data_IF_771661080678
#
_entry.id   IF_771661080678
#
_cell.length_a   1.000
_cell.length_b   1.000
_cell.length_c   1.000
_cell.angle_alpha   90.00
_cell.angle_beta   90.00
_cell.angle_gamma   90.00
#
_symmetry.space_group_name_H-M   'P 1'
#
loop_
_entity.id
_entity.type
_entity.pdbx_description
1 polymer ?
#
# COMPACT_ATOMS: atom_id res chain seq x y z
N UNK A 1 -18.70 27.81 5.57
CA UNK A 1 -17.75 26.09 5.02
C UNK A 1 -16.59 26.61 6.23
N UNK A 2 -16.57 25.68 7.04
CA UNK A 2 -15.42 25.36 8.23
C UNK A 2 -14.38 24.28 7.79
N UNK A 3 -13.38 24.28 7.06
CA UNK A 3 -13.04 23.37 6.71
C UNK A 3 -12.10 22.82 7.72
N UNK A 4 -12.20 21.28 8.26
CA UNK A 4 -11.73 19.84 9.21
C UNK A 4 -10.06 20.65 9.00
N UNK A 5 -9.31 20.19 10.83
CA UNK A 5 -8.15 20.47 10.48
C UNK A 5 -7.36 19.34 9.74
N UNK A 6 -6.66 19.64 8.77
CA UNK A 6 -6.52 18.30 7.86
C UNK A 6 -6.01 17.27 8.64
N UNK A 7 -5.14 16.99 9.56
CA UNK A 7 -4.43 16.11 10.29
C UNK A 7 -5.89 15.11 11.62
N UNK A 8 -6.53 15.80 11.39
CA UNK A 8 -7.88 15.35 12.03
C UNK A 8 -8.63 14.39 10.88
N UNK A 9 -8.42 14.46 9.92
CA UNK A 9 -8.90 14.12 8.98
C UNK A 9 -8.28 13.10 8.47
N UNK A 10 -6.78 13.16 8.10
CA UNK A 10 -6.41 11.95 7.63
C UNK A 10 -6.21 10.98 8.84
N UNK A 11 -6.13 11.09 9.60
CA UNK A 11 -6.38 9.78 11.17
C UNK A 11 -7.54 9.47 11.13
N UNK A 12 -8.99 10.09 11.19
CA UNK A 12 -9.71 9.51 11.00
C UNK A 12 -10.39 8.86 9.56
N UNK A 13 -9.60 9.25 8.68
CA UNK A 13 -9.96 8.36 7.21
C UNK A 13 -9.10 7.13 7.54
N UNK A 14 -8.17 7.29 8.04
CA UNK A 14 -7.11 5.77 7.93
C UNK A 14 -8.03 5.02 9.47
N UNK A 15 -8.15 5.22 10.15
CA UNK A 15 -9.12 4.27 11.29
C UNK A 15 -10.38 4.19 10.29
N UNK A 16 -11.40 5.13 9.76
CA UNK A 16 -12.43 4.52 8.87
C UNK A 16 -11.81 3.56 7.86
N UNK A 17 -10.60 3.52 7.23
CA UNK A 17 -10.44 2.98 6.22
C UNK A 17 -10.57 1.21 7.06
N UNK A 18 -9.11 1.17 7.99
CA UNK A 18 -8.98 0.45 8.92
C UNK A 18 -10.61 -0.52 8.80
N UNK A 19 -11.73 0.22 9.40
CA UNK A 19 -12.40 -0.24 10.16
C UNK A 19 -13.32 -1.20 9.21
N UNK A 20 -13.33 -0.36 7.81
CA UNK A 20 -14.05 -1.40 6.46
C UNK A 20 -13.77 -2.21 5.98
N UNK A 21 -11.79 -1.99 6.25
CA UNK A 21 -11.60 -3.45 5.65
C UNK A 21 -11.79 -4.64 6.65
N UNK A 22 -12.06 -4.30 7.48
CA UNK A 22 -11.79 -5.60 9.25
C UNK A 22 -13.67 -6.02 9.33
N UNK A 23 -14.70 -4.60 8.45
CA UNK A 23 -15.89 -5.29 8.65
C UNK A 23 -15.88 -5.78 7.02
N UNK A 24 -15.61 -5.55 6.04
CA UNK A 24 -15.60 -6.68 5.02
C UNK A 24 -15.05 -7.94 5.53
N UNK A 25 -13.96 -8.11 5.97
CA UNK A 25 -13.21 -9.11 5.93
C UNK A 25 -13.99 -10.16 7.03
N UNK A 26 -14.46 -9.90 8.36
CA UNK A 26 -15.30 -10.16 8.92
C UNK A 26 -16.54 -10.91 8.59
N UNK A 27 -17.49 -10.13 7.54
CA UNK A 27 -18.57 -10.65 6.57
C UNK A 27 -18.11 -11.66 5.41
N UNK A 28 -17.14 -11.58 4.99
CA UNK A 28 -16.61 -12.34 4.49
C UNK A 28 -16.37 -14.03 4.71
N UNK A 29 -15.53 -13.69 6.00
CA UNK A 29 -15.50 -14.92 6.72
C UNK A 29 -16.86 -15.82 7.10
N UNK A 30 -18.11 -15.15 6.84
CA UNK A 30 -19.64 -15.78 7.46
C UNK A 30 -20.17 -16.23 6.10
N UNK A 31 -20.12 -15.22 4.92
CA UNK A 31 -21.00 -15.06 3.86
C UNK A 31 -19.98 -14.97 2.62
N UNK A 32 -19.03 -15.86 2.21
CA UNK A 32 -18.12 -15.65 1.31
C UNK A 32 -18.66 -15.18 0.03
N UNK A 33 -20.05 -15.41 -0.13
CA UNK A 33 -20.82 -15.10 -1.88
C UNK A 33 -21.10 -13.63 -1.52
N UNK A 34 -21.68 -13.04 -0.68
CA UNK A 34 -21.56 -11.55 -1.11
C UNK A 34 -20.67 -10.79 -0.77
N UNK A 35 -19.37 -11.49 -0.17
CA UNK A 35 -18.16 -10.24 0.07
C UNK A 35 -16.80 -11.15 -0.63
N UNK A 36 -17.15 -11.49 -1.60
CA UNK A 36 -16.20 -12.24 -2.90
C UNK A 36 -14.95 -11.73 -3.42
N UNK A 37 -14.66 -10.21 -2.84
CA UNK A 37 -13.66 -9.60 -3.51
C UNK A 37 -12.85 -8.93 -2.27
N UNK A 38 -12.66 -9.89 -1.69
CA UNK A 38 -11.55 -9.33 -0.46
C UNK A 38 -10.42 -8.88 -0.48
N UNK A 39 -9.27 -9.26 -2.02
CA UNK A 39 -8.43 -8.86 -2.77
C UNK A 39 -8.72 -7.75 -3.21
N UNK A 40 -9.69 -7.21 -3.90
CA UNK A 40 -10.20 -5.82 -4.55
C UNK A 40 -10.03 -5.07 -3.30
N UNK A 41 -11.04 -5.22 -2.39
CA UNK A 41 -11.17 -4.33 -1.36
C UNK A 41 -9.95 -4.25 -0.24
N UNK A 42 -9.15 -5.30 -0.23
CA UNK A 42 -7.85 -4.93 0.07
C UNK A 42 -6.98 -3.92 -0.54
N UNK A 43 -6.64 -3.98 -1.66
CA UNK A 43 -6.42 -2.70 -2.51
C UNK A 43 -6.74 -1.59 -2.66
N UNK A 44 -8.26 -1.01 -2.85
CA UNK A 44 -8.61 -0.05 -2.14
C UNK A 44 -8.14 0.41 -0.82
N UNK A 45 -8.44 -0.29 0.03
CA UNK A 45 -8.15 -0.24 1.46
C UNK A 45 -6.82 0.70 1.51
N UNK A 46 -5.86 -0.30 0.72
CA UNK A 46 -4.16 0.22 0.51
C UNK A 46 -4.36 1.26 0.01
N UNK A 47 -5.18 2.22 -1.06
CA UNK A 47 -4.83 2.99 -1.83
C UNK A 47 -5.28 4.23 -0.41
N UNK A 48 -6.14 3.61 0.09
CA UNK A 48 -6.86 4.79 1.32
C UNK A 48 -6.05 4.76 2.04
N UNK A 49 -5.06 3.94 2.47
CA UNK A 49 -3.95 4.12 3.70
C UNK A 49 -3.04 5.00 3.01
N UNK A 50 -2.49 4.93 2.22
CA UNK A 50 -1.27 5.12 1.77
C UNK A 50 -0.95 6.52 0.52
N UNK A 51 -2.53 7.41 0.77
CA UNK A 51 -2.49 8.40 0.07
C UNK A 51 -1.89 10.04 0.68
N UNK A 52 -2.28 9.66 2.05
CA UNK A 52 -1.95 10.42 2.83
C UNK A 52 -0.14 10.38 3.54
N UNK A 53 0.62 9.03 2.72
CA UNK A 53 1.76 9.17 3.13
C UNK A 53 2.81 10.25 2.33
N UNK A 54 2.69 11.37 2.11
CA UNK A 54 3.13 12.70 1.79
C UNK A 54 2.96 13.38 2.98
N UNK A 55 1.83 13.56 3.89
CA UNK A 55 1.46 14.21 4.74
C UNK A 55 2.17 14.41 6.04
N UNK A 56 2.27 16.09 6.20
CA UNK A 56 3.03 15.61 7.71
C UNK A 56 2.37 15.31 8.67
N UNK A 57 2.97 14.18 9.60
CA UNK A 57 2.27 13.76 10.88
C UNK A 57 2.03 12.18 11.35
N UNK A 58 2.61 11.73 10.10
CA UNK A 58 2.65 9.84 10.13
C UNK A 58 4.15 9.89 9.98
N UNK A 59 4.64 9.19 11.06
CA UNK A 59 6.10 8.94 11.30
C UNK A 59 5.78 6.70 10.70
N UNK A 60 6.81 6.29 9.60
CA UNK A 60 7.19 5.11 9.68
C UNK A 60 8.21 4.72 10.39
N UNK A 61 8.88 5.32 11.33
CA UNK A 61 10.27 5.07 11.40
C UNK A 61 10.49 3.77 12.36
N UNK A 62 9.57 3.05 12.46
CA UNK A 62 9.21 1.99 13.54
C UNK A 62 9.32 0.42 11.82
N UNK A 63 9.28 1.23 10.78
CA UNK A 63 8.80 0.16 10.16
C UNK A 63 9.88 -0.24 9.08
N UNK A 64 10.38 -0.72 8.96
CA UNK A 64 11.82 -1.23 7.33
C UNK A 64 11.08 -1.96 6.66
N UNK A 65 11.64 -1.72 5.33
CA UNK A 65 11.54 -2.22 4.21
C UNK A 65 11.43 -3.66 4.40
N UNK A 66 12.45 -4.20 4.93
CA UNK A 66 12.71 -5.72 4.74
C UNK A 66 11.44 -6.37 6.31
N UNK A 67 11.02 -5.54 6.60
CA UNK A 67 9.62 -6.18 7.29
C UNK A 67 8.56 -6.27 6.25
N UNK A 68 8.59 -6.01 5.06
CA UNK A 68 7.68 -6.28 4.14
C UNK A 68 8.31 -7.06 2.99
N UNK A 69 9.42 -6.98 2.29
CA UNK A 69 9.77 -7.22 1.34
C UNK A 69 11.68 -7.16 1.22
N UNK A 70 11.91 -8.19 0.94
CA UNK A 70 13.53 -8.02 0.40
C UNK A 70 13.86 -7.37 -0.31
N UNK A 71 15.08 -6.51 -0.20
CA UNK A 71 15.91 -5.94 -1.65
C UNK A 71 15.66 -6.33 -3.03
N UNK A 72 16.33 -7.88 -2.55
CA UNK A 72 16.24 -8.79 -4.00
C UNK A 72 15.44 -9.09 -4.66
N UNK A 73 14.02 -9.26 -3.90
CA UNK A 73 12.90 -9.42 -4.52
C UNK A 73 12.33 -8.06 -5.42
N UNK A 74 12.71 -7.34 -6.05
CA UNK A 74 12.17 -6.13 -6.04
C UNK A 74 13.06 -5.47 -7.43
N UNK A 75 12.70 -5.13 -8.43
CA UNK A 75 13.73 -3.94 -9.03
C UNK A 75 13.51 -2.62 -8.83
N UNK A 76 14.39 -1.75 -8.16
CA UNK A 76 14.47 -0.61 -7.66
C UNK A 76 15.19 0.40 -8.33
N UNK A 77 14.87 0.96 -9.04
CA UNK A 77 16.21 1.60 -10.17
C UNK A 77 15.52 2.86 -10.76
N UNK A 78 15.59 4.04 -9.67
CA UNK A 78 15.19 5.64 -9.43
C UNK A 78 15.87 5.91 -8.91
N UNK A 79 16.41 7.00 -9.65
CA UNK A 79 17.23 8.26 -9.25
C UNK A 79 16.45 9.67 -9.03
N UNK A 80 16.44 10.69 -8.23
CA UNK A 80 16.22 11.48 -8.12
C UNK A 80 16.47 12.49 -9.19
N UNK A 81 15.22 13.13 -9.86
CA UNK A 81 15.57 14.09 -11.11
C UNK A 81 16.71 15.19 -11.46
N UNK A 82 16.72 15.81 -9.66
CA UNK A 82 17.75 16.65 -9.15
C UNK A 82 19.42 15.77 -8.95
N UNK A 83 20.23 16.10 -9.92
CA UNK A 83 21.54 15.71 -9.10
C UNK A 83 22.14 13.78 -9.81
N UNK A 84 20.86 13.40 -10.14
CA UNK A 84 21.41 11.93 -10.67
C UNK A 84 21.53 11.05 -9.61
N UNK A 85 21.17 11.27 -8.49
CA UNK A 85 21.69 10.39 -7.01
C UNK A 85 20.56 9.36 -6.94
N UNK A 86 21.05 8.03 -6.67
CA UNK A 86 19.71 6.93 -6.89
C UNK A 86 18.91 7.06 -5.79
N UNK A 87 17.46 6.83 -5.63
CA UNK A 87 16.80 7.42 -4.50
C UNK A 87 17.11 6.20 -3.33
N UNK A 88 17.03 6.62 -1.79
CA UNK A 88 17.27 5.89 -1.27
C UNK A 88 16.03 4.84 -0.86
N UNK A 89 16.14 3.34 -0.71
CA UNK A 89 15.63 2.33 -0.95
C UNK A 89 15.31 1.73 0.96
N UNK A 90 14.09 3.04 1.59
CA UNK A 90 13.16 3.23 2.25
C UNK A 90 11.96 2.70 2.43
N UNK A 91 10.78 2.45 3.69
CA UNK A 91 9.61 2.05 3.48
C UNK A 91 8.73 3.19 2.92
N UNK A 92 9.31 4.29 3.37
CA UNK A 92 8.51 5.60 2.70
C UNK A 92 8.46 5.81 1.33
N UNK A 93 9.72 5.67 0.79
CA UNK A 93 9.55 5.74 -0.81
C UNK A 93 9.21 4.31 -1.77
N UNK A 94 8.64 3.23 -0.66
CA UNK A 94 8.60 2.13 -1.10
C UNK A 94 6.44 2.43 -1.57
N UNK A 95 5.78 2.42 0.00
CA UNK A 95 5.34 3.72 -0.05
C UNK A 95 4.39 4.25 -1.08
N UNK A 96 5.40 5.42 -1.65
CA UNK A 96 5.36 6.40 -2.45
C UNK A 96 4.88 5.68 -4.07
N UNK A 97 5.89 4.52 -4.59
CA UNK A 97 5.90 3.82 -5.11
C UNK A 97 4.63 2.87 -5.60
N UNK A 98 4.45 2.32 -4.72
CA UNK A 98 2.87 1.14 -4.37
C UNK A 98 1.54 2.02 -4.76
N UNK A 99 1.71 3.44 -3.93
CA UNK A 99 0.52 4.22 -4.56
C UNK A 99 0.41 4.79 -5.93
N UNK A 100 1.84 5.35 -6.70
CA UNK A 100 1.77 5.70 -7.63
C UNK A 100 1.41 4.50 -8.87
N UNK A 101 1.92 2.97 -8.43
CA UNK A 101 1.25 2.44 -9.31
C UNK A 101 -0.30 1.66 -9.01
N UNK A 102 -1.22 1.72 -8.22
CA UNK A 102 -2.31 1.91 -7.83
C UNK A 102 -2.56 3.09 -8.44
N UNK A 103 -2.54 4.01 -8.36
CA UNK A 103 -3.39 5.09 -9.10
C UNK A 103 -3.11 5.64 -10.19
N UNK A 104 -1.81 4.78 -11.43
CA UNK A 104 -2.05 5.16 -12.41
C UNK A 104 -2.07 3.83 -13.10
N UNK A 105 -3.18 3.04 -12.15
CA UNK A 105 -3.29 1.53 -12.84
C UNK A 105 -2.63 0.74 -13.55
N UNK A 106 -1.29 1.07 -12.95
CA UNK A 106 -0.32 -0.12 -13.30
C UNK A 106 0.16 -1.18 -12.31
N UNK A 107 -0.80 -2.44 -12.14
CA UNK A 107 -0.82 -3.34 -11.55
C UNK A 107 -0.83 -4.71 -12.53
N UNK A 108 -0.63 -5.57 -11.84
CA UNK A 108 -0.46 -6.89 -12.78
C UNK A 108 -1.06 -8.25 -11.52
N UNK A 109 -2.07 -8.74 -12.26
CA UNK A 109 -2.60 -9.82 -11.30
C UNK A 109 -1.76 -10.90 -11.56
N UNK A 110 -1.54 -11.91 -11.15
CA UNK A 110 -1.20 -13.31 -10.76
C UNK A 110 -2.52 -13.54 -9.75
N UNK A 111 -2.92 -14.88 -10.49
CA UNK A 111 -3.79 -15.88 -10.00
C UNK A 111 -3.16 -17.37 -9.84
N UNK A 112 -3.50 -17.71 -8.88
CA UNK A 112 -3.63 -19.39 -8.97
C UNK A 112 -3.99 -19.94 -9.84
N UNK A 113 -3.61 -21.54 -9.78
CA UNK A 113 -4.70 -22.24 -10.93
C UNK A 113 -6.08 -22.92 -10.36
N UNK A 114 -6.86 -21.62 -9.21
CA UNK A 114 -7.94 -22.00 -9.00
C UNK A 114 -8.82 -20.59 -9.34
N UNK A 115 -8.28 -19.49 -10.40
CA UNK A 115 -8.91 -18.53 -10.29
C UNK A 115 -8.79 -17.71 -9.07
N UNK A 116 -8.65 -17.74 -7.77
CA UNK A 116 -7.98 -17.06 -6.80
C UNK A 116 -6.55 -16.10 -7.52
N UNK A 117 -6.96 -14.57 -7.04
CA UNK A 117 -5.51 -13.46 -6.68
C UNK A 117 -4.51 -14.34 -5.99
N UNK A 118 -3.36 -14.50 -5.98
CA UNK A 118 -2.58 -14.92 -5.68
C UNK A 118 -1.69 -14.05 -5.09
N UNK A 119 -1.01 -13.21 -5.92
CA UNK A 119 -0.29 -11.71 -5.67
C UNK A 119 -0.61 -10.47 -6.98
N UNK A 120 0.10 -9.47 -6.83
CA UNK A 120 -0.31 -8.33 -8.17
C UNK A 120 1.54 -7.76 -7.41
N UNK A 121 1.34 -7.47 -9.10
CA UNK A 121 2.77 -6.70 -9.49
C UNK A 121 2.56 -5.64 -9.26
N UNK A 122 3.24 -4.53 -8.69
CA UNK A 122 3.03 -3.13 -8.78
C UNK A 122 4.50 -2.36 -9.89
N UNK A 123 3.48 -1.87 -10.99
CA UNK A 123 5.10 -1.25 -11.69
C UNK A 123 4.74 0.47 -11.56
N UNK A 124 5.76 0.96 -11.14
CA UNK A 124 6.34 2.40 -10.97
C UNK A 124 7.41 2.58 -12.42
N UNK A 125 7.22 3.07 -13.22
CA UNK A 125 8.06 3.16 -14.15
C UNK A 125 7.90 5.06 -15.19
N UNK A 126 9.12 5.21 -15.49
CA UNK A 126 9.09 6.39 -16.34
C UNK A 126 10.21 6.16 -17.43
N UNK A 127 10.85 6.95 -18.24
CA UNK A 127 11.58 6.72 -19.47
C UNK A 127 13.04 6.31 -18.95
N UNK A 128 13.47 6.76 -17.73
CA UNK A 128 14.52 6.62 -16.86
C UNK A 128 14.69 5.73 -15.85
N UNK A 129 13.31 6.00 -15.02
CA UNK A 129 13.38 4.95 -13.82
C UNK A 129 12.49 3.61 -13.98
N UNK A 130 12.82 2.88 -13.08
CA UNK A 130 12.00 1.16 -12.90
C UNK A 130 12.19 1.24 -11.38
N UNK A 131 10.51 0.98 -11.03
CA UNK A 131 10.81 0.53 -9.92
C UNK A 131 9.72 -0.74 -10.45
N UNK A 132 9.84 -1.88 -9.73
CA UNK A 132 8.45 -3.38 -9.73
C UNK A 132 8.68 -4.27 -8.51
N UNK A 133 7.64 -4.69 -8.12
CA UNK A 133 7.34 -5.53 -6.79
C UNK A 133 6.46 -6.17 -7.34
N UNK A 134 6.76 -7.50 -6.99
CA UNK A 134 5.41 -8.63 -6.74
C UNK A 134 5.16 -8.78 -4.60
N UNK A 135 3.54 -8.18 -4.45
CA UNK A 135 3.10 -8.85 -3.40
C UNK A 135 2.61 -9.79 -3.63
N UNK A 136 2.59 -10.90 -2.24
CA UNK A 136 1.44 -11.85 -2.21
C UNK A 136 0.48 -11.16 -1.52
N UNK A 137 -0.55 -11.50 -1.46
CA UNK A 137 -2.17 -11.51 -1.09
C UNK A 137 -1.99 -11.09 0.86
N UNK A 138 -0.98 -12.04 1.49
CA UNK A 138 -0.53 -12.04 2.84
C UNK A 138 0.84 -11.26 2.93
N UNK A 139 1.49 -10.37 1.97
CA UNK A 139 2.53 -9.42 2.32
C UNK A 139 1.27 -8.34 1.55
N UNK A 140 0.30 -8.34 1.28
CA UNK A 140 -0.26 -7.39 1.34
C UNK A 140 -1.06 -6.84 2.71
N UNK A 141 -1.64 -8.13 3.29
CA UNK A 141 -1.88 -8.01 4.46
C UNK A 141 -1.49 -7.52 5.58
N UNK A 142 -0.02 -8.22 5.43
CA UNK A 142 1.02 -7.27 6.85
C UNK A 142 1.46 -5.88 6.44
N UNK A 143 1.43 -5.76 4.95
CA UNK A 143 1.72 -3.95 4.62
C UNK A 143 0.44 -3.43 5.40
N UNK A 144 -0.50 -3.88 5.24
CA UNK A 144 -1.95 -2.95 5.64
C UNK A 144 -1.45 -3.27 7.34
N UNK A 145 -1.38 -3.98 7.85
CA UNK A 145 -1.14 -4.27 9.13
C UNK A 145 0.14 -3.59 9.93
N UNK A 146 1.04 -3.24 9.00
CA UNK A 146 1.96 -2.16 9.51
C UNK A 146 1.41 -1.32 9.76
N UNK A 147 0.85 -0.47 8.31
CA UNK A 147 0.65 0.87 8.28
C UNK A 147 -0.76 0.91 9.51
N UNK A 148 -1.34 0.30 9.95
CA UNK A 148 -2.36 0.39 11.25
C UNK A 148 -1.52 0.49 12.31
N UNK A 149 -0.83 0.02 12.43
CA UNK A 149 0.39 0.26 13.92
C UNK A 149 0.76 1.37 13.94
N UNK A 150 1.42 2.26 12.98
CA UNK A 150 2.17 3.88 12.64
C UNK A 150 0.89 4.21 12.96
N UNK A 151 0.03 4.37 12.82
CA UNK A 151 -1.37 5.13 13.41
C UNK A 151 -2.14 5.01 14.80
N UNK A 152 -2.03 3.92 15.07
CA UNK A 152 -1.76 4.01 16.85
C UNK A 152 -0.70 4.69 17.76
N UNK A 153 0.31 5.07 17.62
CA UNK A 153 1.46 5.28 18.06
C UNK A 153 1.66 7.09 17.75
N UNK A 154 0.74 7.83 17.13
CA UNK A 154 0.77 9.15 16.80
C UNK A 154 -0.86 9.95 17.17
#
# INVERSE_FOLDING_TARGET
>A
MQFADENNFAKEFFERTIYNLNLYNTQNATCNNEFKYEVTQLINSLLGLIVFVKEEGISFDSIQLSDIKSDADMVWNYCHREGGRLEEKNFKNFLRHIRNAIAHKRLSIKSSNTNEISSIVFKDKDQRNHFEVELSVDELKNLVLKLSQCIEQN
#
